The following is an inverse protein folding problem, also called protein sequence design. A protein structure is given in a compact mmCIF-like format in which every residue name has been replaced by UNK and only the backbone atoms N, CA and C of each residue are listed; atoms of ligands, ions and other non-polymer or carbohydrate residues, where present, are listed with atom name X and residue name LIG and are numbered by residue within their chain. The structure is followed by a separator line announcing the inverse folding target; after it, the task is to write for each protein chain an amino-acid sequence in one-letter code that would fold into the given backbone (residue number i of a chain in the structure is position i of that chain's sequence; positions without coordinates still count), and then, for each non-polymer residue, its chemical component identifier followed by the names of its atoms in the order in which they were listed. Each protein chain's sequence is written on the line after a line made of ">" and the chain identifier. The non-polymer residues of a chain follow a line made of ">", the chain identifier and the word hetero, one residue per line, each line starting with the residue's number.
data_IF_456624256573
#
_entry.id   IF_456624256573
#
_cell.length_a   1.000
_cell.length_b   1.000
_cell.length_c   1.000
_cell.angle_alpha   90.00
_cell.angle_beta   90.00
_cell.angle_gamma   90.00
#
_symmetry.space_group_name_H-M   'P 1'
#
loop_
_entity.id
_entity.type
_entity.pdbx_description
1 polymer ?
#
# COMPACT_ATOMS: atom_id res chain seq x y z
N UNK A 1 -3.73 15.33 -46.09
CA UNK A 1 -4.83 15.83 -45.88
C UNK A 1 -4.40 14.64 -44.22
N UNK A 2 -3.81 13.20 -45.07
CA UNK A 2 -3.70 12.22 -43.77
C UNK A 2 -2.24 12.20 -42.87
N UNK A 3 -1.65 13.40 -43.36
CA UNK A 3 -0.28 13.34 -42.07
C UNK A 3 -0.75 14.51 -41.25
N UNK A 4 -1.47 15.29 -41.24
CA UNK A 4 -1.77 16.10 -40.29
C UNK A 4 -2.94 14.98 -39.03
N UNK A 5 -3.48 14.16 -39.54
CA UNK A 5 -3.97 13.42 -38.51
C UNK A 5 -3.05 11.99 -38.00
N UNK A 6 -2.34 11.56 -38.44
CA UNK A 6 -1.30 11.10 -37.75
C UNK A 6 -0.44 11.27 -36.39
N UNK A 7 -0.23 12.92 -37.18
CA UNK A 7 0.68 13.79 -36.37
C UNK A 7 -0.28 13.88 -35.15
N UNK A 8 -1.63 14.51 -35.23
CA UNK A 8 -2.20 14.38 -33.71
C UNK A 8 -2.61 13.31 -33.28
N UNK A 9 -2.53 11.81 -33.87
CA UNK A 9 -2.85 10.32 -33.08
C UNK A 9 -1.64 10.55 -32.22
N UNK A 10 -0.45 10.48 -32.83
CA UNK A 10 0.90 10.42 -31.78
C UNK A 10 0.94 11.12 -30.91
N UNK A 11 0.82 13.10 -31.29
CA UNK A 11 0.36 13.54 -30.23
C UNK A 11 -0.50 13.04 -28.93
N UNK A 12 -1.28 12.41 -29.42
CA UNK A 12 -2.76 11.92 -28.26
C UNK A 12 -2.24 10.67 -27.44
N UNK A 13 -1.04 10.04 -27.57
CA UNK A 13 -0.42 8.60 -27.20
C UNK A 13 -0.26 9.27 -25.87
N UNK A 14 -0.29 8.23 -24.71
CA UNK A 14 0.42 8.91 -23.42
C UNK A 14 1.85 8.50 -23.40
N UNK A 15 2.17 7.82 -23.88
CA UNK A 15 3.95 6.72 -24.61
C UNK A 15 4.59 8.24 -24.80
N UNK A 16 5.75 8.68 -24.73
CA UNK A 16 6.94 9.19 -24.84
C UNK A 16 7.49 8.88 -26.01
N UNK A 17 7.67 9.43 -26.96
CA UNK A 17 7.84 9.25 -28.23
C UNK A 17 8.59 10.14 -29.32
N UNK A 18 9.83 9.84 -29.44
CA UNK A 18 10.84 10.32 -30.19
C UNK A 18 10.70 9.75 -31.64
N UNK A 19 11.54 10.20 -32.91
CA UNK A 19 12.22 9.88 -34.16
C UNK A 19 13.32 10.53 -34.38
N UNK A 20 14.14 9.62 -34.72
CA UNK A 20 15.53 10.13 -34.87
C UNK A 20 16.03 9.21 -36.21
N UNK A 21 16.55 10.26 -37.26
CA UNK A 21 17.62 9.75 -38.04
C UNK A 21 18.94 9.19 -38.04
N UNK A 22 19.47 8.38 -39.19
CA UNK A 22 20.57 7.79 -38.92
C UNK A 22 21.67 8.26 -38.88
N UNK A 23 21.76 10.14 -38.47
CA UNK A 23 22.68 10.84 -37.82
C UNK A 23 22.48 11.38 -36.61
N UNK A 24 21.11 10.65 -35.62
CA UNK A 24 20.71 11.04 -34.37
C UNK A 24 20.43 12.19 -34.38
N UNK A 25 19.45 12.42 -35.47
CA UNK A 25 18.95 14.11 -35.05
C UNK A 25 17.51 13.87 -35.14
N UNK A 26 16.92 14.28 -33.61
CA UNK A 26 15.66 14.31 -33.82
C UNK A 26 14.92 14.72 -34.71
N UNK A 27 13.72 13.96 -35.19
CA UNK A 27 12.92 14.32 -36.51
C UNK A 27 11.49 14.71 -35.88
N UNK A 28 10.86 14.35 -34.94
CA UNK A 28 9.69 14.40 -34.53
C UNK A 28 9.94 14.08 -33.02
N UNK A 29 8.77 14.65 -32.06
CA UNK A 29 8.64 14.57 -30.94
C UNK A 29 7.17 14.80 -30.40
N UNK A 30 6.54 14.23 -29.75
CA UNK A 30 4.61 14.19 -29.19
C UNK A 30 5.00 15.08 -27.90
N UNK A 31 3.79 15.43 -27.60
CA UNK A 31 3.55 15.78 -26.27
C UNK A 31 3.99 15.29 -25.55
N UNK A 32 3.62 14.10 -24.66
CA UNK A 32 4.40 13.37 -23.98
C UNK A 32 5.72 13.36 -23.29
N UNK A 33 6.44 13.20 -24.88
CA UNK A 33 7.85 13.62 -24.99
C UNK A 33 8.47 15.07 -24.17
N UNK A 34 7.51 15.44 -24.45
CA UNK A 34 7.89 16.86 -24.02
C UNK A 34 7.62 17.25 -22.85
N UNK A 35 6.38 16.76 -22.55
CA UNK A 35 6.21 16.76 -20.95
C UNK A 35 7.15 16.24 -19.85
N UNK A 36 8.04 14.84 -20.54
CA UNK A 36 9.03 14.12 -19.75
C UNK A 36 10.59 15.36 -20.10
N UNK A 37 10.79 15.94 -20.84
CA UNK A 37 12.02 16.58 -21.35
C UNK A 37 11.47 17.81 -22.02
N UNK A 38 11.20 18.96 -20.48
CA UNK A 38 10.26 20.23 -21.35
C UNK A 38 11.62 21.20 -22.03
N UNK A 39 13.12 20.96 -21.66
CA UNK A 39 13.96 21.56 -22.60
C UNK A 39 14.25 20.95 -23.65
N UNK A 40 13.99 19.42 -24.15
CA UNK A 40 13.94 19.23 -24.79
C UNK A 40 13.77 19.55 -26.37
N UNK A 41 13.84 19.51 -27.44
CA UNK A 41 13.06 19.98 -29.02
C UNK A 41 13.56 18.90 -29.92
N UNK A 42 12.30 19.23 -31.00
CA UNK A 42 12.80 18.36 -32.55
C UNK A 42 14.04 19.34 -33.04
N UNK A 43 15.02 18.91 -34.05
CA UNK A 43 15.63 19.12 -34.37
C UNK A 43 16.55 19.60 -33.74
N UNK A 44 17.36 18.49 -32.80
CA UNK A 44 18.25 18.91 -32.09
C UNK A 44 18.86 17.70 -32.25
N UNK A 45 20.19 17.07 -31.66
CA UNK A 45 20.84 15.37 -31.30
C UNK A 45 19.73 15.25 -30.44
N UNK A 46 19.91 13.52 -30.01
CA UNK A 46 19.18 13.07 -29.32
C UNK A 46 19.77 13.16 -28.16
N UNK A 47 20.41 13.44 -27.52
CA UNK A 47 21.15 13.97 -26.34
C UNK A 47 20.85 14.84 -25.93
N UNK A 48 20.69 15.84 -26.37
CA UNK A 48 20.11 17.74 -25.97
C UNK A 48 18.70 17.22 -25.89
N UNK A 49 18.10 16.32 -27.42
CA UNK A 49 16.59 16.31 -26.77
C UNK A 49 15.68 15.94 -25.52
N UNK A 50 16.88 14.75 -25.24
CA UNK A 50 16.47 14.19 -23.41
C UNK A 50 17.45 14.97 -22.55
N UNK A 51 17.78 16.55 -22.66
CA UNK A 51 18.21 17.12 -21.96
C UNK A 51 19.67 16.65 -20.96
N UNK A 52 20.49 15.47 -21.94
CA UNK A 52 21.64 15.31 -21.16
C UNK A 52 22.72 15.91 -20.81
N UNK A 53 23.12 15.99 -19.55
CA UNK A 53 24.00 16.87 -18.78
C UNK A 53 25.62 16.84 -19.69
N UNK A 54 25.75 15.55 -20.15
CA UNK A 54 26.74 15.12 -20.99
C UNK A 54 26.86 15.79 -22.52
N UNK A 55 25.68 15.84 -22.78
CA UNK A 55 25.43 16.43 -24.37
C UNK A 55 26.20 18.08 -24.70
N UNK A 56 27.61 17.82 -24.83
CA UNK A 56 28.44 18.85 -25.34
C UNK A 56 28.21 19.28 -26.86
N UNK A 57 27.63 18.76 -28.01
CA UNK A 57 27.33 19.02 -29.24
C UNK A 57 27.21 18.04 -30.25
N UNK A 58 27.60 17.26 -30.08
CA UNK A 58 26.63 15.92 -31.12
C UNK A 58 26.53 14.86 -30.20
N UNK A 59 25.69 13.99 -30.14
CA UNK A 59 25.46 12.61 -30.17
C UNK A 59 26.11 11.79 -30.77
N UNK A 60 27.22 10.80 -30.14
CA UNK A 60 27.90 9.59 -30.92
C UNK A 60 29.37 10.26 -31.11
N UNK A 61 29.65 11.72 -30.30
CA UNK A 61 30.88 12.15 -29.94
C UNK A 61 31.76 10.95 -29.28
N UNK A 62 32.90 11.19 -28.60
CA UNK A 62 33.86 11.03 -27.94
C UNK A 62 33.14 10.93 -26.17
N UNK A 63 32.59 11.45 -25.63
CA UNK A 63 31.64 11.14 -24.78
C UNK A 63 30.65 10.58 -24.47
N UNK A 64 29.93 10.21 -25.70
CA UNK A 64 28.75 8.79 -25.66
C UNK A 64 29.24 7.69 -25.98
N UNK A 65 30.19 7.16 -25.60
CA UNK A 65 31.18 5.69 -26.04
C UNK A 65 30.20 5.37 -24.34
N UNK A 66 29.50 4.23 -24.91
CA UNK A 66 28.59 3.23 -23.84
C UNK A 66 27.31 4.12 -23.24
N UNK A 67 26.58 5.31 -24.16
CA UNK A 67 25.47 5.49 -23.63
C UNK A 67 24.17 4.96 -24.06
N UNK A 68 23.55 4.00 -23.08
CA UNK A 68 22.58 2.93 -23.26
C UNK A 68 21.57 3.49 -24.64
N UNK A 69 21.43 4.88 -24.27
CA UNK A 69 19.99 5.47 -25.42
C UNK A 69 21.06 5.70 -26.66
N UNK A 70 22.43 6.22 -26.65
CA UNK A 70 23.10 5.76 -27.98
C UNK A 70 22.89 4.64 -28.59
N UNK A 71 23.42 3.65 -27.92
CA UNK A 71 23.72 2.32 -28.07
C UNK A 71 22.26 2.06 -28.79
N UNK A 72 21.14 2.25 -28.26
CA UNK A 72 19.55 1.41 -28.46
C UNK A 72 19.09 1.70 -29.63
N UNK A 73 19.84 3.09 -30.65
CA UNK A 73 19.36 3.14 -31.37
C UNK A 73 20.53 3.06 -32.63
N UNK A 74 21.50 2.97 -32.39
CA UNK A 74 22.49 2.39 -33.46
C UNK A 74 22.37 0.92 -33.38
N UNK A 75 22.20 0.16 -32.52
CA UNK A 75 22.09 -1.18 -32.61
C UNK A 75 20.61 -1.09 -33.43
N UNK A 76 19.67 -0.73 -33.38
CA UNK A 76 18.34 -0.75 -33.85
C UNK A 76 18.48 -0.35 -35.57
N UNK A 77 19.53 0.63 -35.82
CA UNK A 77 19.47 0.75 -37.05
C UNK A 77 20.64 -0.29 -38.15
N UNK A 78 21.85 -0.19 -36.99
CA UNK A 78 22.39 -1.63 -37.67
C UNK A 78 21.56 -3.37 -37.43
N UNK A 79 21.06 -3.56 -37.29
CA UNK A 79 20.41 -4.62 -37.31
C UNK A 79 18.88 -4.49 -37.81
N UNK A 80 18.53 -3.49 -37.66
CA UNK A 80 17.20 -3.21 -38.58
C UNK A 80 16.00 -4.31 -38.15
N UNK A 81 16.06 -4.35 -36.71
CA UNK A 81 15.24 -4.69 -35.09
C UNK A 81 14.89 -4.48 -34.57
N UNK A 82 14.10 -4.65 -33.75
CA UNK A 82 13.53 -3.49 -32.30
C UNK A 82 14.69 -3.64 -31.35
N UNK A 83 15.07 -3.09 -30.97
CA UNK A 83 15.92 -2.80 -29.48
C UNK A 83 15.34 -2.33 -28.23
N UNK A 84 15.18 -2.90 -27.02
CA UNK A 84 15.23 -2.38 -25.97
C UNK A 84 16.27 -2.06 -24.94
N UNK A 85 16.73 -0.95 -23.93
CA UNK A 85 17.40 -0.86 -23.36
C UNK A 85 16.85 -0.27 -22.38
N UNK A 86 17.53 -0.39 -21.03
CA UNK A 86 17.48 0.68 -19.62
C UNK A 86 18.39 1.70 -19.80
N UNK A 87 17.78 3.06 -19.88
CA UNK A 87 18.91 4.29 -19.81
C UNK A 87 19.60 4.76 -18.66
N UNK A 88 20.44 5.08 -18.32
CA UNK A 88 20.30 5.95 -17.14
C UNK A 88 21.47 6.94 -17.78
N UNK A 89 21.01 8.34 -17.09
CA UNK A 89 21.53 9.88 -17.66
C UNK A 89 21.22 10.57 -16.97
N UNK A 90 22.71 11.37 -16.82
CA UNK A 90 22.35 13.03 -16.02
C UNK A 90 21.41 13.83 -16.56
N UNK A 91 20.39 14.43 -16.01
CA UNK A 91 19.53 15.37 -16.99
C UNK A 91 19.53 16.51 -16.45
N UNK A 92 19.82 17.72 -17.15
CA UNK A 92 19.97 19.08 -16.65
C UNK A 92 19.02 20.13 -16.90
N UNK A 93 18.22 20.34 -15.84
CA UNK A 93 17.02 21.16 -15.77
C UNK A 93 16.95 22.12 -15.00
N UNK A 94 16.81 23.42 -15.41
CA UNK A 94 16.84 24.79 -14.90
C UNK A 94 18.25 25.27 -14.45
N UNK A 95 19.53 24.18 -14.81
CA UNK A 95 20.86 24.68 -14.67
C UNK A 95 20.95 23.39 -13.27
N UNK A 96 19.75 22.33 -12.84
CA UNK A 96 20.08 21.54 -12.05
C UNK A 96 20.39 20.49 -12.68
N UNK A 97 21.27 19.43 -12.63
CA UNK A 97 21.60 18.23 -12.85
C UNK A 97 20.84 17.10 -12.01
N UNK A 98 19.97 16.08 -12.19
CA UNK A 98 19.69 15.09 -11.33
C UNK A 98 19.54 13.47 -12.60
N UNK A 99 19.58 12.57 -12.00
CA UNK A 99 19.85 11.03 -12.37
C UNK A 99 18.19 10.76 -12.71
N UNK A 100 18.03 10.68 -13.87
CA UNK A 100 16.88 9.58 -14.25
C UNK A 100 17.27 8.66 -15.20
N UNK A 101 16.05 7.15 -14.53
CA UNK A 101 16.22 6.27 -15.51
C UNK A 101 15.05 5.84 -16.33
N UNK A 102 15.53 5.43 -17.52
CA UNK A 102 14.26 4.92 -17.99
C UNK A 102 14.07 4.34 -18.94
N UNK A 103 12.90 3.28 -19.40
CA UNK A 103 13.42 2.12 -20.64
C UNK A 103 12.95 2.98 -21.82
N UNK A 104 13.71 2.14 -22.95
CA UNK A 104 13.38 2.96 -24.34
C UNK A 104 13.41 1.56 -25.01
N UNK A 105 12.23 1.78 -26.04
CA UNK A 105 12.31 0.34 -27.15
C UNK A 105 12.45 1.36 -28.17
N UNK A 106 13.63 0.95 -29.36
CA UNK A 106 13.80 1.59 -30.48
C UNK A 106 12.93 0.62 -32.02
N UNK A 107 12.65 1.04 -32.45
CA UNK A 107 11.66 0.00 -33.56
C UNK A 107 11.91 1.13 -34.98
N UNK A 108 12.51 0.28 -36.03
CA UNK A 108 13.29 0.86 -37.01
C UNK A 108 11.84 1.29 -37.93
N UNK A 109 11.68 2.13 -38.03
CA UNK A 109 10.58 2.66 -39.22
C UNK A 109 10.34 2.59 -40.93
N UNK A 110 11.71 1.99 -41.40
CA UNK A 110 12.52 2.07 -42.77
C UNK A 110 12.74 3.69 -43.21
N UNK A 111 12.91 3.98 -44.34
CA UNK A 111 13.53 5.09 -44.53
C UNK A 111 14.53 5.90 -44.04
N UNK A 112 15.66 4.99 -43.48
CA UNK A 112 16.92 5.57 -42.51
C UNK A 112 16.26 6.36 -41.37
N UNK A 113 14.76 5.49 -40.41
CA UNK A 113 14.44 6.28 -39.56
C UNK A 113 14.35 5.14 -38.04
N UNK A 114 14.09 5.54 -37.29
CA UNK A 114 13.88 4.86 -35.82
C UNK A 114 13.21 5.89 -34.86
N UNK A 115 12.05 4.98 -34.49
CA UNK A 115 11.22 5.40 -33.59
C UNK A 115 11.35 5.17 -32.12
N UNK A 116 11.74 5.99 -31.10
CA UNK A 116 11.53 5.77 -29.87
C UNK A 116 10.46 5.61 -28.77
N UNK A 117 10.01 4.36 -28.09
CA UNK A 117 9.08 4.83 -26.90
C UNK A 117 9.96 4.77 -26.03
N UNK A 118 9.15 5.80 -25.04
CA UNK A 118 10.17 5.60 -23.73
C UNK A 118 9.09 5.72 -22.86
N UNK A 119 9.20 4.76 -21.62
CA UNK A 119 8.65 4.48 -20.56
C UNK A 119 9.52 5.03 -19.34
N UNK A 120 8.35 5.34 -18.56
CA UNK A 120 9.14 5.55 -17.34
C UNK A 120 9.52 4.49 -16.59
N UNK A 121 11.08 4.22 -16.86
CA UNK A 121 11.53 3.22 -15.76
C UNK A 121 11.28 2.67 -14.33
N UNK A 122 11.28 3.81 -13.63
CA UNK A 122 11.61 4.53 -12.30
C UNK A 122 9.88 4.27 -12.06
N UNK A 123 8.76 4.68 -12.72
CA UNK A 123 7.43 3.81 -11.97
C UNK A 123 7.38 2.78 -12.24
N UNK A 124 7.59 1.87 -13.21
CA UNK A 124 7.55 0.56 -13.65
C UNK A 124 8.15 -0.10 -11.97
N UNK A 125 9.28 0.30 -11.96
CA UNK A 125 10.02 -0.46 -10.94
C UNK A 125 9.59 -0.31 -9.64
N UNK A 126 8.98 0.69 -8.72
CA UNK A 126 8.29 1.59 -7.93
C UNK A 126 7.24 0.66 -7.72
N UNK A 127 6.62 0.43 -8.88
CA UNK A 127 5.10 -0.58 -9.11
C UNK A 127 5.71 -1.95 -8.33
N UNK A 128 6.70 -2.47 -8.93
CA UNK A 128 6.87 -3.92 -8.85
C UNK A 128 7.46 -3.97 -7.41
N UNK A 129 8.23 -2.91 -6.78
CA UNK A 129 8.43 -2.88 -5.46
C UNK A 129 7.54 -2.94 -4.50
N UNK A 130 6.51 -2.18 -4.62
CA UNK A 130 5.06 -2.73 -4.25
C UNK A 130 4.34 -3.17 -4.27
N UNK A 131 4.27 -4.01 -5.62
CA UNK A 131 3.84 -5.26 -5.65
C UNK A 131 4.41 -6.39 -4.89
N UNK A 132 5.85 -6.18 -4.94
CA UNK A 132 6.37 -7.30 -3.28
C UNK A 132 6.46 -7.23 -2.22
N UNK A 133 6.11 -5.57 -1.95
CA UNK A 133 5.93 -5.05 -0.74
C UNK A 133 4.44 -5.41 0.01
N UNK A 134 3.19 -5.75 -1.10
CA UNK A 134 2.02 -6.00 -1.15
C UNK A 134 1.95 -7.64 -0.87
N UNK A 135 2.45 -8.51 -1.61
CA UNK A 135 2.76 -9.91 -0.94
C UNK A 135 3.74 -9.91 0.02
N UNK A 136 4.55 -9.60 0.58
CA UNK A 136 5.14 -10.10 1.60
C UNK A 136 3.93 -9.37 2.94
N UNK A 137 3.19 -8.47 2.90
CA UNK A 137 2.21 -7.91 4.03
C UNK A 137 1.13 -9.13 3.86
N UNK A 138 0.53 -9.22 2.57
CA UNK A 138 -0.31 -10.20 2.93
C UNK A 138 0.31 -11.45 3.24
N UNK A 139 1.61 -11.91 3.14
CA UNK A 139 2.07 -13.25 4.53
C UNK A 139 1.77 -12.93 6.03
N UNK A 140 1.73 -12.19 6.39
CA UNK A 140 2.05 -11.13 7.31
C UNK A 140 0.08 -11.24 8.49
N UNK A 141 -0.75 -11.86 7.23
CA UNK A 141 -2.28 -11.64 7.13
C UNK A 141 -2.75 -13.39 7.87
N UNK A 142 -3.36 -13.62 9.18
CA UNK A 142 -3.67 -14.73 9.73
C UNK A 142 -3.84 -15.66 8.62
N UNK A 143 -3.45 -16.74 9.14
CA UNK A 143 -3.21 -18.03 8.44
C UNK A 143 -4.64 -19.14 8.69
N UNK A 144 -5.52 -19.74 7.58
CA UNK A 144 -6.65 -20.42 8.43
C UNK A 144 -7.92 -19.83 9.12
N UNK A 145 -8.99 -20.73 9.72
CA UNK A 145 -9.88 -20.35 9.95
C UNK A 145 -9.80 -21.03 11.33
N UNK A 146 -8.95 -21.19 12.07
CA UNK A 146 -8.95 -21.97 13.53
C UNK A 146 -8.06 -21.45 14.43
N UNK A 147 -8.30 -20.80 15.56
CA UNK A 147 -6.87 -20.66 16.41
C UNK A 147 -7.41 -21.35 18.19
N UNK A 148 -6.57 -21.66 18.81
CA UNK A 148 -6.69 -22.17 20.37
C UNK A 148 -8.54 -23.40 20.08
N UNK A 149 -8.88 -23.57 19.17
CA UNK A 149 -10.03 -24.34 19.58
C UNK A 149 -11.50 -23.70 19.15
N UNK A 150 -11.05 -21.91 18.66
CA UNK A 150 -12.32 -21.52 18.21
C UNK A 150 -11.90 -21.06 16.56
N UNK A 151 -13.36 -21.19 16.37
CA UNK A 151 -13.30 -21.14 14.88
C UNK A 151 -13.63 -19.29 14.60
N UNK A 152 -12.28 -18.49 13.75
CA UNK A 152 -12.57 -16.93 13.16
C UNK A 152 -12.58 -16.92 11.70
N UNK A 153 -13.35 -15.77 11.67
CA UNK A 153 -13.00 -15.40 9.71
C UNK A 153 -12.44 -13.84 10.25
N UNK A 154 -11.73 -13.55 9.15
CA UNK A 154 -11.49 -11.69 8.74
C UNK A 154 -11.36 -11.25 7.78
N UNK A 155 -11.53 -9.94 7.68
CA UNK A 155 -11.69 -8.94 6.57
C UNK A 155 -10.57 -8.02 6.83
N UNK A 156 -9.82 -7.66 5.65
CA UNK A 156 -8.48 -6.63 5.55
C UNK A 156 -8.74 -6.08 3.92
N UNK A 157 -9.29 -5.20 3.69
CA UNK A 157 -8.94 -4.05 2.66
C UNK A 157 -8.53 -3.15 2.85
N UNK A 158 -7.37 -2.61 2.30
CA UNK A 158 -6.34 -1.48 2.55
C UNK A 158 -6.79 -0.62 1.54
N UNK A 159 -6.86 1.09 1.71
CA UNK A 159 -7.34 1.60 1.16
C UNK A 159 -6.47 2.35 0.14
N UNK A 160 -4.89 1.24 0.57
CA UNK A 160 -4.05 2.22 -0.88
C UNK A 160 -3.00 0.22 -1.02
N UNK A 161 -2.38 0.54 -1.56
CA UNK A 161 -1.62 -1.09 -2.12
C UNK A 161 -0.86 -1.75 -0.61
N UNK A 162 -0.47 -0.67 -0.06
CA UNK A 162 -0.43 -1.47 1.18
C UNK A 162 -0.88 -0.41 2.23
N UNK A 163 -1.27 -1.32 3.46
CA UNK A 163 -2.23 -0.56 4.93
C UNK A 163 -1.43 -0.68 6.10
N UNK A 164 -1.92 -0.07 6.95
CA UNK A 164 -1.58 0.20 8.34
C UNK A 164 -1.95 -0.75 9.03
N UNK A 165 -2.89 -1.16 8.63
CA UNK A 165 -3.83 -1.91 9.43
C UNK A 165 -3.64 -3.58 9.96
N UNK A 166 -3.37 -3.60 10.90
CA UNK A 166 -2.90 -5.30 11.42
C UNK A 166 -3.73 -6.41 12.03
N UNK A 167 -4.32 -6.46 11.13
CA UNK A 167 -5.23 -8.25 11.83
C UNK A 167 -4.33 -9.41 12.32
N UNK A 168 -4.65 -9.69 13.68
CA UNK A 168 -3.24 -11.33 13.91
C UNK A 168 -4.55 -12.06 14.80
N UNK A 169 -4.34 -13.27 14.14
CA UNK A 169 -5.11 -14.27 15.16
C UNK A 169 -3.90 -15.13 15.08
N UNK A 170 -3.82 -16.12 16.57
CA UNK A 170 -3.24 -17.11 17.03
C UNK A 170 -3.60 -17.91 17.77
N UNK A 171 -2.81 -18.63 18.40
CA UNK A 171 -2.99 -19.66 19.98
C UNK A 171 -2.23 -19.94 20.82
N UNK A 172 -2.36 -19.57 22.07
CA UNK A 172 -1.88 -19.83 22.88
C UNK A 172 -1.74 -20.91 24.14
N UNK A 173 -1.06 -22.04 23.89
CA UNK A 173 -1.85 -23.55 24.53
C UNK A 173 -3.35 -23.57 24.16
N UNK A 174 -4.22 -23.51 25.00
CA UNK A 174 -5.54 -23.86 24.37
C UNK A 174 -6.56 -22.69 24.06
N UNK A 175 -5.93 -21.32 24.33
CA UNK A 175 -6.61 -20.10 24.79
C UNK A 175 -6.80 -19.75 22.90
N UNK A 176 -7.42 -18.82 22.29
CA UNK A 176 -7.14 -18.22 20.79
C UNK A 176 -7.03 -17.07 21.61
N UNK A 177 -6.10 -16.54 20.34
CA UNK A 177 -5.38 -14.88 20.84
C UNK A 177 -6.31 -14.21 19.42
N UNK A 178 -6.80 -12.86 19.22
CA UNK A 178 -6.59 -11.76 18.27
C UNK A 178 -6.25 -10.36 18.84
N UNK A 179 -5.87 -10.08 17.49
CA UNK A 179 -5.45 -8.74 17.73
C UNK A 179 -5.49 -8.13 16.76
N UNK A 180 -6.40 -6.76 16.41
CA UNK A 180 -5.95 -5.88 15.51
C UNK A 180 -5.23 -4.39 16.73
N UNK A 181 -4.63 -4.24 15.15
CA UNK A 181 -3.78 -3.00 15.23
C UNK A 181 -3.82 -2.05 14.56
N UNK A 182 -4.16 -0.01 14.45
CA UNK A 182 -4.48 0.59 13.00
C UNK A 182 -3.13 1.51 13.71
N UNK A 183 -2.40 1.65 12.72
CA UNK A 183 -1.07 2.50 12.49
C UNK A 183 -1.35 4.19 12.21
N UNK A 184 -1.06 4.80 12.60
CA UNK A 184 -1.22 5.98 12.05
C UNK A 184 -0.59 6.32 10.59
N UNK A 185 -1.46 6.90 10.02
CA UNK A 185 -0.38 7.16 8.14
C UNK A 185 -1.14 6.25 7.54
N UNK A 186 -1.02 6.16 6.67
CA UNK A 186 -1.15 5.33 4.73
C UNK A 186 -0.25 5.23 4.35
N UNK A 187 0.16 3.56 3.05
CA UNK A 187 1.17 3.34 2.74
C UNK A 187 1.95 2.66 2.92
N UNK A 188 3.29 3.41 2.54
CA UNK A 188 4.59 2.19 2.49
C UNK A 188 4.69 2.40 4.28
N UNK A 189 4.78 3.58 4.64
CA UNK A 189 5.08 3.84 5.99
C UNK A 189 4.29 3.01 7.00
N UNK A 190 3.52 3.66 7.18
CA UNK A 190 2.66 2.79 7.36
C UNK A 190 2.28 1.19 7.85
N UNK A 191 2.26 0.57 7.04
CA UNK A 191 2.69 -0.80 6.56
C UNK A 191 4.01 -1.62 7.00
N UNK A 192 5.34 -0.45 7.35
CA UNK A 192 6.21 -1.04 7.55
C UNK A 192 6.42 -1.03 9.04
N UNK A 193 5.72 -0.36 9.90
CA UNK A 193 5.33 0.27 11.34
C UNK A 193 4.26 -1.18 11.63
N UNK A 194 3.46 -1.62 10.34
CA UNK A 194 2.68 -2.78 10.94
C UNK A 194 3.01 -3.84 10.74
N UNK A 195 3.94 -4.04 9.85
CA UNK A 195 5.04 -5.45 9.96
C UNK A 195 6.10 -4.98 11.46
N UNK A 196 6.69 -4.25 11.87
CA UNK A 196 7.29 -3.86 12.79
C UNK A 196 6.10 -4.27 14.18
N UNK A 197 4.96 -3.98 14.55
CA UNK A 197 4.15 -4.64 14.91
C UNK A 197 3.52 -5.87 15.33
N UNK A 198 3.66 -6.09 14.12
CA UNK A 198 3.43 -7.58 14.33
C UNK A 198 4.87 -8.65 14.58
N UNK A 199 5.73 -8.01 14.67
CA UNK A 199 7.12 -8.60 14.48
C UNK A 199 7.46 -8.06 16.21
N UNK A 200 6.76 -6.84 16.44
CA UNK A 200 7.56 -6.61 18.26
C UNK A 200 6.63 -7.50 19.42
N UNK A 201 4.81 -7.40 18.93
CA UNK A 201 3.74 -7.88 19.27
C UNK A 201 4.54 -9.89 20.52
N UNK A 202 4.55 -9.38 21.53
CA UNK A 202 5.06 -10.94 22.54
C UNK A 202 3.75 -11.78 22.25
N UNK A 203 3.95 -12.52 21.13
CA UNK A 203 2.54 -13.65 21.26
C UNK A 203 3.10 -14.70 22.31
N UNK A 204 4.07 -14.74 22.77
CA UNK A 204 3.90 -15.56 24.52
C UNK A 204 3.60 -15.21 25.64
N UNK A 205 3.32 -14.19 25.39
CA UNK A 205 2.95 -13.33 26.89
C UNK A 205 1.19 -13.49 26.74
N UNK A 206 0.64 -13.77 28.10
CA UNK A 206 -0.96 -14.84 28.40
C UNK A 206 -1.40 -13.41 28.65
N UNK A 207 -1.05 -12.42 28.70
CA UNK A 207 -1.40 -11.32 29.77
C UNK A 207 -1.79 -10.04 28.15
N UNK A 208 -2.65 -9.87 27.69
CA UNK A 208 -3.32 -9.34 26.43
C UNK A 208 -2.36 -7.48 26.95
N UNK A 209 -2.62 -7.05 28.26
CA UNK A 209 -1.90 -5.75 28.49
C UNK A 209 -0.80 -5.81 28.68
N UNK A 210 -0.22 -6.80 29.02
CA UNK A 210 1.22 -6.78 29.26
C UNK A 210 2.04 -7.03 27.83
N UNK A 211 1.50 -7.61 27.16
CA UNK A 211 2.13 -8.06 25.63
C UNK A 211 1.55 -6.95 24.68
N UNK A 212 0.77 -5.92 25.26
CA UNK A 212 0.80 -4.43 24.76
C UNK A 212 1.63 -3.46 25.49
N UNK A 213 2.18 -3.47 26.64
CA UNK A 213 3.07 -2.69 26.85
C UNK A 213 4.70 -3.06 26.70
N UNK A 214 4.95 -4.58 26.42
CA UNK A 214 6.01 -5.05 25.96
C UNK A 214 6.16 -4.13 24.41
N UNK A 215 5.01 -4.36 23.68
CA UNK A 215 5.01 -3.61 22.41
C UNK A 215 5.94 -1.81 22.38
N UNK A 216 5.13 -1.37 23.44
CA UNK A 216 5.01 0.02 23.97
C UNK A 216 6.35 0.62 23.87
N UNK A 217 7.34 -0.31 24.86
CA UNK A 217 8.05 -0.39 24.98
C UNK A 217 9.51 -0.44 24.18
N UNK A 218 9.15 -1.18 23.02
CA UNK A 218 9.90 -1.84 21.68
C UNK A 218 9.58 -0.94 21.11
N UNK A 219 8.44 -0.13 20.94
CA UNK A 219 8.10 0.99 19.86
C UNK A 219 8.99 2.17 20.33
N UNK A 220 8.92 2.80 21.49
CA UNK A 220 9.94 3.92 22.42
C UNK A 220 11.01 3.48 21.84
N UNK A 221 11.85 2.68 21.42
CA UNK A 221 13.32 2.12 21.25
C UNK A 221 13.54 2.51 19.29
N UNK A 222 12.27 2.80 18.85
CA UNK A 222 12.43 3.55 17.30
C UNK A 222 12.45 4.92 17.59
N UNK A 223 12.50 5.89 18.58
CA UNK A 223 12.64 6.89 18.20
C UNK A 223 11.94 7.80 17.34
N UNK A 224 10.75 7.11 17.30
CA UNK A 224 9.57 8.25 15.74
C UNK A 224 9.31 9.50 16.59
N UNK A 225 9.09 10.34 15.55
CA UNK A 225 8.54 11.51 15.58
C UNK A 225 6.72 11.16 15.95
N UNK A 226 6.31 12.22 16.84
CA UNK A 226 4.96 12.44 17.77
C UNK A 226 3.92 12.04 16.95
N UNK A 227 4.14 11.98 15.14
CA UNK A 227 2.90 11.57 14.42
C UNK A 227 2.82 10.27 14.20
N UNK A 228 4.00 9.51 14.51
CA UNK A 228 3.40 7.98 14.56
C UNK A 228 2.94 7.38 15.75
N UNK A 229 1.92 6.38 15.96
CA UNK A 229 1.70 5.70 17.02
C UNK A 229 0.60 5.06 16.18
N UNK A 230 0.47 4.01 17.52
CA UNK A 230 -0.22 2.61 17.13
C UNK A 230 -1.63 2.50 18.11
N UNK A 231 -2.52 2.32 17.47
CA UNK A 231 -3.76 1.76 18.42
C UNK A 231 -4.11 0.63 18.32
N UNK A 232 -4.30 -0.41 19.58
CA UNK A 232 -4.44 -1.61 19.85
C UNK A 232 -5.44 -2.04 20.17
N UNK A 233 -6.50 -3.01 19.96
CA UNK A 233 -7.21 -3.97 20.74
C UNK A 233 -6.61 -5.45 20.97
N UNK A 234 -6.36 -6.01 21.38
CA UNK A 234 -6.05 -7.26 22.07
C UNK A 234 -7.14 -8.30 23.19
N UNK A 235 -7.44 -9.68 22.21
CA UNK A 235 -8.33 -10.17 22.98
C UNK A 235 -7.09 -12.08 23.17
N UNK A 236 -7.97 -12.03 24.41
CA UNK A 236 -7.17 -13.61 24.89
C UNK A 236 -8.46 -14.67 24.84
N UNK A 237 -9.24 -15.10 24.44
CA UNK A 237 -10.38 -16.33 24.62
C UNK A 237 -9.93 -17.70 25.53
N UNK A 238 -10.13 -17.96 26.09
CA UNK A 238 -10.39 -18.95 27.25
C UNK A 238 -11.39 -19.37 26.70
N UNK A 239 -11.89 -20.76 27.97
CA UNK A 239 -12.85 -21.74 27.58
C UNK A 239 -14.04 -21.00 27.79
N UNK A 240 -13.87 -20.13 28.89
CA UNK A 240 -15.73 -19.41 29.40
C UNK A 240 -15.40 -17.78 29.67
N UNK A 241 -14.11 -17.01 29.59
CA UNK A 241 -14.15 -15.69 29.12
C UNK A 241 -13.31 -15.24 28.22
N UNK A 242 -13.57 -14.24 28.36
CA UNK A 242 -12.67 -13.29 27.00
C UNK A 242 -11.68 -12.25 27.92
N UNK A 243 -10.46 -12.29 28.05
CA UNK A 243 -9.51 -11.36 28.47
C UNK A 243 -8.97 -10.18 27.61
N UNK A 244 -9.26 -9.13 28.17
CA UNK A 244 -9.02 -7.86 26.68
C UNK A 244 -8.16 -6.80 26.87
N UNK A 245 -7.95 -5.92 26.28
CA UNK A 245 -6.52 -4.72 26.41
C UNK A 245 -7.24 -3.85 25.62
N UNK A 246 -7.44 -2.74 25.59
CA UNK A 246 -7.05 -1.72 24.68
C UNK A 246 -6.01 -0.61 24.77
N UNK A 247 -5.43 0.04 24.03
CA UNK A 247 -3.97 0.73 23.40
C UNK A 247 -4.82 1.79 22.43
N UNK A 248 -5.16 3.07 23.14
CA UNK A 248 -5.66 4.08 22.30
C UNK A 248 -6.51 3.82 21.43
N UNK A 249 -7.27 2.37 21.25
CA UNK A 249 -8.41 2.29 20.25
C UNK A 249 -9.50 2.69 20.47
N UNK A 250 -10.55 3.69 19.35
CA UNK A 250 -12.10 4.02 19.80
C UNK A 250 -12.75 3.17 19.56
N UNK A 251 -12.84 2.09 18.72
CA UNK A 251 -14.04 1.47 17.95
C UNK A 251 -14.21 -0.12 19.25
N UNK A 252 -15.46 -0.05 19.66
CA UNK A 252 -15.11 -0.41 20.57
C UNK A 252 -15.03 -2.41 20.05
N UNK A 253 -14.81 -3.04 20.66
CA UNK A 253 -15.13 -4.62 21.06
C UNK A 253 -16.62 -4.96 20.73
N UNK A 254 -17.30 -5.96 19.99
CA UNK A 254 -18.63 -6.61 20.00
C UNK A 254 -18.88 -7.68 20.28
N UNK A 255 -19.55 -7.95 21.59
CA UNK A 255 -19.90 -9.37 22.17
C UNK A 255 -21.47 -9.42 21.70
N UNK A 256 -21.83 -10.47 20.92
CA UNK A 256 -23.03 -11.10 20.55
C UNK A 256 -23.60 -12.00 21.42
N UNK A 257 -24.26 -11.90 22.12
CA UNK A 257 -24.99 -12.92 22.74
C UNK A 257 -26.33 -13.06 22.47
N UNK A 258 -27.30 -14.27 22.99
CA UNK A 258 -28.20 -14.10 23.13
C UNK A 258 -29.58 -13.10 23.74
N UNK A 259 -28.90 -12.50 24.74
CA UNK A 259 -29.60 -11.82 25.38
C UNK A 259 -29.17 -10.31 24.60
N UNK A 260 -28.47 -9.64 23.69
CA UNK A 260 -28.29 -8.89 23.01
C UNK A 260 -26.60 -8.45 22.17
N UNK A 261 -26.04 -7.32 22.22
CA UNK A 261 -24.98 -6.67 21.93
C UNK A 261 -24.39 -6.34 22.63
N UNK A 262 -23.28 -6.19 22.86
CA UNK A 262 -22.41 -5.47 24.17
C UNK A 262 -21.43 -4.72 23.73
N UNK A 263 -21.25 -3.36 24.24
CA UNK A 263 -19.89 -2.54 23.04
C UNK A 263 -19.06 -2.62 24.63
N UNK A 264 -18.13 -3.12 24.39
CA UNK A 264 -16.88 -3.29 25.57
C UNK A 264 -15.48 -2.23 24.68
N UNK A 265 -15.41 -1.18 25.83
CA UNK A 265 -14.08 -0.23 25.61
C UNK A 265 -13.57 -0.25 26.93
N UNK A 266 -12.05 -0.02 27.10
CA UNK A 266 -10.96 0.27 27.63
C UNK A 266 -10.54 1.81 27.47
N UNK A 267 -10.29 2.35 27.97
CA UNK A 267 -9.44 3.52 27.72
C UNK A 267 -8.20 3.44 28.32
N UNK A 268 -7.09 3.33 27.57
CA UNK A 268 -6.00 3.73 27.55
C UNK A 268 -5.12 4.54 26.72
N UNK A 269 -4.11 4.72 26.88
CA UNK A 269 -3.47 5.25 25.52
C UNK A 269 -2.61 4.96 24.75
N UNK A 270 -2.81 5.31 23.18
CA UNK A 270 -2.02 4.66 22.09
C UNK A 270 -0.70 4.25 22.49
N UNK A 271 -0.15 3.25 21.96
CA UNK A 271 1.03 2.73 21.95
C UNK A 271 1.89 3.87 21.01
N UNK A 272 2.64 4.85 21.61
CA UNK A 272 3.46 6.24 20.96
C UNK A 272 4.23 6.28 21.84
N UNK A 273 5.29 7.78 21.62
CA UNK A 273 6.26 7.74 22.11
C UNK A 273 5.78 9.34 23.42
N UNK A 274 4.63 9.62 23.35
CA UNK A 274 3.77 10.93 24.05
C UNK A 274 3.86 10.82 25.35
N UNK A 275 3.97 9.44 25.89
CA UNK A 275 3.59 9.05 27.63
C UNK A 275 5.10 7.97 27.80
N UNK A 276 5.48 8.91 28.78
CA UNK A 276 6.93 8.24 29.48
C UNK A 276 6.16 6.79 30.64
N UNK A 277 6.26 5.94 30.36
CA UNK A 277 5.81 4.69 31.21
C UNK A 277 3.79 4.74 31.02
N UNK A 278 3.47 4.50 29.58
CA UNK A 278 2.05 4.65 29.46
C UNK A 278 1.49 3.13 30.36
N UNK A 279 0.37 3.48 31.18
CA UNK A 279 -0.28 2.18 31.41
C UNK A 279 -1.17 1.07 31.08
N UNK A 280 -1.41 0.02 30.89
CA UNK A 280 -1.93 -0.81 30.43
C UNK A 280 -3.02 -1.72 31.15
N UNK A 281 -4.38 -1.41 31.01
CA UNK A 281 -5.08 -2.62 31.64
C UNK A 281 -5.53 -3.40 30.80
N UNK A 282 -5.81 -4.57 31.62
CA UNK A 282 -6.82 -5.45 30.96
C UNK A 282 -8.20 -5.82 32.17
N UNK A 283 -9.34 -6.57 31.41
CA UNK A 283 -10.69 -6.64 32.16
C UNK A 283 -10.81 -8.18 31.29
N UNK A 284 -11.84 -8.44 32.02
CA UNK A 284 -12.43 -10.35 32.17
C UNK A 284 -14.13 -10.04 31.95
N UNK A 285 -14.56 -10.72 30.55
CA UNK A 285 -16.05 -10.78 30.57
C UNK A 285 -16.19 -12.24 30.10
N UNK A 286 -17.35 -12.92 30.90
CA UNK A 286 -17.68 -14.19 30.55
C UNK A 286 -18.48 -14.23 29.06
N UNK A 287 -18.31 -15.24 28.29
CA UNK A 287 -19.14 -15.63 27.31
C UNK A 287 -19.32 -17.11 27.50
N UNK A 288 -20.82 -17.59 26.61
CA UNK A 288 -21.35 -18.75 26.30
C UNK A 288 -20.72 -19.32 24.67
N UNK A 289 -21.26 -19.86 25.00
CA UNK A 289 -21.08 -21.08 23.24
C UNK A 289 -22.23 -20.90 22.59
N UNK A 290 -21.64 -20.26 21.25
CA UNK A 290 -22.88 -19.70 20.55
C UNK A 290 -22.74 -18.42 20.37
N UNK A 291 -21.75 -16.98 21.04
CA UNK A 291 -21.48 -16.05 20.99
C UNK A 291 -20.97 -15.75 20.01
N UNK A 292 -20.47 -14.55 19.38
CA UNK A 292 -20.12 -14.11 18.51
C UNK A 292 -18.93 -12.54 19.13
N UNK A 293 -17.52 -12.94 19.14
CA UNK A 293 -17.01 -11.40 19.69
C UNK A 293 -16.27 -11.14 18.40
N UNK A 294 -16.27 -9.43 18.06
CA UNK A 294 -16.06 -9.15 16.92
C UNK A 294 -14.97 -8.01 17.60
N UNK A 295 -13.85 -7.69 16.82
CA UNK A 295 -12.93 -6.79 16.68
C UNK A 295 -12.85 -5.42 15.45
N UNK A 296 -12.84 -4.63 15.09
CA UNK A 296 -12.95 -3.57 14.36
C UNK A 296 -11.80 -2.53 14.29
N UNK A 297 -11.51 -2.28 13.49
CA UNK A 297 -11.11 -0.95 12.76
C UNK A 297 -11.78 0.42 12.87
N UNK A 298 -11.26 1.84 13.30
CA UNK A 298 -12.20 2.79 12.44
C UNK A 298 -12.10 3.08 11.13
N UNK A 299 -11.92 2.61 10.05
CA UNK A 299 -11.81 2.22 8.64
C UNK A 299 -13.44 2.09 8.55
N UNK A 300 -13.80 0.80 9.22
CA UNK A 300 -14.89 0.25 9.40
C UNK A 300 -16.33 1.13 9.72
N UNK A 301 -15.94 1.62 11.05
CA UNK A 301 -17.13 3.06 11.18
C UNK A 301 -17.14 4.11 10.82
N UNK A 302 -15.91 4.50 10.45
CA UNK A 302 -15.59 5.72 9.87
C UNK A 302 -15.62 6.02 8.32
N UNK A 303 -15.95 4.56 7.49
CA UNK A 303 -16.59 4.59 6.40
C UNK A 303 -17.72 5.19 5.71
N UNK A 304 -17.13 6.23 4.57
CA UNK A 304 -18.42 7.48 4.27
C UNK A 304 -19.58 6.93 3.10
N UNK A 305 -20.70 7.26 3.04
CA UNK A 305 -21.06 7.17 1.94
C UNK A 305 -21.05 8.30 1.00
N UNK A 306 -21.67 8.34 0.08
CA UNK A 306 -21.70 9.38 -1.19
C UNK A 306 -22.22 10.77 -0.41
N UNK A 307 -23.16 10.93 0.60
CA UNK A 307 -23.16 11.93 1.23
C UNK A 307 -23.13 11.93 2.42
N UNK A 308 -21.50 11.80 2.99
CA UNK A 308 -20.80 11.91 4.35
C UNK A 308 -20.97 11.59 5.48
N UNK A 309 -22.55 10.51 5.35
CA UNK A 309 -22.87 9.92 6.55
C UNK A 309 -21.90 9.06 6.94
N UNK A 310 -21.53 8.69 7.72
CA UNK A 310 -20.36 7.22 8.46
C UNK A 310 -21.12 5.97 8.69
N UNK A 311 -20.67 5.11 8.23
CA UNK A 311 -20.98 3.70 8.83
C UNK A 311 -21.84 3.12 10.01
N UNK A 312 -20.62 3.95 10.93
CA UNK A 312 -20.78 3.91 12.07
C UNK A 312 -20.80 2.83 12.79
N UNK A 313 -20.04 2.48 14.22
CA UNK A 313 -20.85 1.32 15.09
C UNK A 313 -22.05 0.66 15.13
N UNK A 314 -23.12 0.84 14.84
CA UNK A 314 -23.91 0.94 14.52
C UNK A 314 -24.56 0.33 13.40
N UNK A 315 -23.98 0.79 12.08
CA UNK A 315 -24.40 -0.51 10.46
C UNK A 315 -23.39 -1.63 11.31
N UNK A 316 -21.91 -1.64 11.88
CA UNK A 316 -21.36 -2.59 12.37
C UNK A 316 -22.35 -3.81 13.01
N UNK A 317 -22.86 -3.57 14.48
CA UNK A 317 -24.07 -3.90 15.31
C UNK A 317 -25.38 -4.26 14.65
N UNK A 318 -26.01 -3.42 13.60
CA UNK A 318 -27.07 -4.22 12.61
C UNK A 318 -26.72 -5.36 11.50
N UNK A 319 -25.41 -5.45 11.24
CA UNK A 319 -24.98 -6.33 10.43
C UNK A 319 -24.35 -7.60 11.39
N UNK A 320 -24.32 -7.42 12.67
CA UNK A 320 -23.87 -8.57 13.79
C UNK A 320 -25.26 -9.21 14.19
N UNK A 321 -26.26 -7.85 14.41
CA UNK A 321 -27.43 -8.86 15.02
C UNK A 321 -28.49 -9.91 13.75
N UNK A 322 -27.78 -9.73 12.83
CA UNK A 322 -28.45 -10.62 11.96
C UNK A 322 -27.48 -11.96 11.73
N UNK A 323 -26.32 -11.50 11.49
CA UNK A 323 -25.07 -13.15 11.54
C UNK A 323 -25.38 -13.77 12.75
N UNK A 324 -24.90 -15.07 12.29
CA UNK A 324 -25.27 -16.35 12.99
C UNK A 324 -23.83 -16.77 13.38
N UNK A 325 -22.64 -16.50 12.41
CA UNK A 325 -21.45 -17.05 12.67
C UNK A 325 -20.85 -16.06 12.70
N UNK A 326 -19.38 -16.31 13.18
CA UNK A 326 -18.21 -15.27 12.77
C UNK A 326 -18.24 -14.86 11.11
N UNK A 327 -18.14 -16.10 9.76
CA UNK A 327 -17.92 -15.90 8.61
C UNK A 327 -19.39 -15.23 8.39
N UNK A 328 -20.35 -15.57 8.16
CA UNK A 328 -22.04 -14.73 8.37
C UNK A 328 -21.16 -13.64 8.38
N UNK A 329 -21.17 -12.70 9.56
CA UNK A 329 -20.88 -11.55 9.95
C UNK A 329 -20.04 -10.67 9.19
N UNK A 330 -18.60 -11.52 8.85
CA UNK A 330 -17.44 -10.87 7.65
C UNK A 330 -17.92 -10.90 6.39
N UNK A 331 -18.84 -11.45 5.75
CA UNK A 331 -19.14 -11.90 4.59
C UNK A 331 -20.46 -10.50 4.56
N UNK A 332 -21.17 -10.26 5.16
CA UNK A 332 -22.37 -9.25 5.38
C UNK A 332 -21.78 -8.07 6.02
N UNK A 333 -21.10 -8.39 6.44
CA UNK A 333 -19.97 -6.81 6.44
C UNK A 333 -19.34 -5.97 5.52
N UNK A 334 -18.74 -6.88 5.01
CA UNK A 334 -18.52 -6.55 3.47
C UNK A 334 -18.98 -6.24 2.07
N UNK A 335 -20.23 -7.36 2.15
CA UNK A 335 -21.58 -7.04 1.33
C UNK A 335 -21.89 -5.06 1.56
N UNK A 336 -22.16 -4.91 3.17
CA UNK A 336 -22.77 -3.81 3.49
C UNK A 336 -22.01 -2.28 3.44
N UNK A 337 -20.52 -2.45 3.56
CA UNK A 337 -19.98 -1.61 3.06
C UNK A 337 -19.75 -1.20 1.48
N UNK A 338 -19.71 -2.63 0.87
CA UNK A 338 -19.40 -2.06 -0.12
C UNK A 338 -20.86 -1.65 -1.23
N UNK A 339 -21.91 -1.67 -0.48
CA UNK A 339 -23.31 -1.16 -0.94
C UNK A 339 -23.14 -0.10 0.00
N UNK A 340 -22.53 0.46 1.05
CA UNK A 340 -22.68 2.13 1.18
C UNK A 340 -21.51 2.79 0.92
N UNK A 341 -20.56 2.54 0.04
CA UNK A 341 -19.42 3.21 -0.02
C UNK A 341 -19.03 2.69 -1.52
N UNK A 342 -18.26 3.86 -2.21
CA UNK A 342 -17.90 3.23 -3.36
C UNK A 342 -16.15 3.74 -3.31
N UNK A 343 -16.16 4.25 -2.37
CA UNK A 343 -14.04 4.91 -2.29
C UNK A 343 -13.64 4.18 -0.48
N UNK A 344 -12.94 4.01 -0.52
CA UNK A 344 -11.88 3.93 0.75
C UNK A 344 -11.45 4.71 1.01
N UNK A 345 -11.66 5.39 2.31
CA UNK A 345 -10.48 6.75 2.33
C UNK A 345 -9.31 5.59 3.83
N UNK A 346 -9.63 4.76 4.18
CA UNK A 346 -9.16 4.40 5.46
C UNK A 346 -9.33 2.67 5.01
N UNK A 347 -8.31 2.21 5.69
CA UNK A 347 -8.07 0.69 5.95
C UNK A 347 -8.98 -0.07 6.66
N UNK A 348 -9.61 -0.98 5.51
CA UNK A 348 -11.01 -1.75 6.36
C UNK A 348 -10.33 -2.91 7.15
N UNK A 349 -10.60 -3.16 8.47
CA UNK A 349 -9.75 -4.31 9.53
C UNK A 349 -11.15 -4.87 10.12
N UNK A 350 -11.32 -6.20 10.06
CA UNK A 350 -12.53 -6.76 10.87
C UNK A 350 -11.91 -8.31 11.45
N UNK A 351 -12.24 -8.69 12.58
CA UNK A 351 -11.93 -10.20 12.98
C UNK A 351 -13.54 -10.99 13.85
N UNK A 352 -13.66 -11.56 13.55
CA UNK A 352 -14.75 -12.27 14.50
C UNK A 352 -14.99 -13.52 14.51
N UNK A 353 -15.05 -14.14 16.01
CA UNK A 353 -14.33 -15.31 16.67
C UNK A 353 -16.40 -15.82 17.01
N UNK A 354 -15.92 -17.17 16.34
CA UNK A 354 -17.52 -18.30 16.86
C UNK A 354 -16.96 -18.62 18.54
N UNK A 355 -17.63 -18.55 19.70
CA UNK A 355 -17.27 -18.67 20.72
C UNK A 355 -17.55 -19.83 21.40
#
# INVERSE_FOLDING_TARGET
>A
MIEKYYRRIIDGVPTAVIVADQNLKTVFTNSAFRALFPSGAAKKSLGKATCCASSSAQCGGDGCRGCSLYDAFDDAFCSNKQVSRRVYQKVKENGVCHDVSYSITVTPLGGGLCMGTIDDAYELEIAKELQTAKSIQQRLLPAGNWAGGKRYSYMYIPCRDIGGDLPDVYAVENSACGVIADVSGKGISAGMLSAFVKAAYDKSEYSPAKAIRKLSDKFSELNLDERNYVTVAAVRIDSDSITYSMAGHNVPILLKTDSGITRIMLNSPPVSNWFENPSYFEDVIPYKKGDILVLLTDGVTECKNGRGEMFGADGAIKTLSVSRTAEEFIKNLEDNLKAFSSDLNDDITAIAFDL
#
